data_IF_847848784296
#
_entry.id   IF_847848784296
#
_cell.length_a   1.000
_cell.length_b   1.000
_cell.length_c   1.000
_cell.angle_alpha   90.00
_cell.angle_beta   90.00
_cell.angle_gamma   90.00
#
_symmetry.space_group_name_H-M   'P 1'
#
loop_
_entity.id
_entity.type
_entity.pdbx_description
1 polymer ?
#
# COMPACT_ATOMS: atom_id res chain seq x y z
N UNK A 1 -9.18 -20.08 20.59
CA UNK A 1 -9.59 -19.06 19.05
C UNK A 1 -7.91 -19.18 18.46
N UNK A 2 -8.28 -19.52 17.28
CA UNK A 2 -6.48 -19.18 16.55
C UNK A 2 -6.41 -18.12 16.82
N UNK A 3 -5.88 -17.13 16.68
CA UNK A 3 -5.22 -15.75 16.26
C UNK A 3 -4.52 -16.20 15.34
N UNK A 4 -5.60 -16.63 13.90
CA UNK A 4 -4.53 -16.30 12.25
C UNK A 4 -4.36 -15.07 12.33
N UNK A 5 -2.72 -15.04 11.55
CA UNK A 5 -2.18 -13.66 11.52
C UNK A 5 -3.25 -12.80 10.58
N UNK A 6 -2.82 -11.87 10.98
CA UNK A 6 -3.74 -10.60 10.08
C UNK A 6 -2.95 -10.80 8.64
N UNK A 7 -3.22 -10.86 7.57
CA UNK A 7 -2.49 -10.53 6.12
C UNK A 7 -2.40 -8.90 6.31
N UNK A 8 -0.85 -9.26 5.62
CA UNK A 8 -0.19 -8.07 5.33
C UNK A 8 0.81 -8.37 4.31
N UNK A 9 1.07 -7.08 3.75
CA UNK A 9 2.37 -6.73 2.59
C UNK A 9 3.87 -6.87 3.30
N UNK A 10 4.50 -7.60 2.90
CA UNK A 10 6.01 -7.27 3.32
C UNK A 10 6.37 -6.83 2.33
N UNK A 11 7.45 -5.54 2.62
CA UNK A 11 8.63 -4.88 1.74
C UNK A 11 9.66 -5.27 1.72
N UNK A 12 10.40 -5.57 1.01
CA UNK A 12 12.23 -5.75 0.51
C UNK A 12 12.50 -4.17 -0.23
N UNK A 13 13.12 -3.55 0.69
CA UNK A 13 14.01 -2.19 0.65
C UNK A 13 15.21 -2.44 -0.27
N UNK A 14 16.08 -1.49 -0.55
CA UNK A 14 16.70 -1.70 -1.74
C UNK A 14 18.29 -1.84 -1.06
N UNK A 15 18.17 -1.11 0.62
CA UNK A 15 19.21 -1.90 1.35
C UNK A 15 18.94 -2.59 2.00
N UNK A 16 18.34 -3.52 1.72
CA UNK A 16 18.16 -5.30 2.04
C UNK A 16 17.24 -5.40 3.35
N UNK A 17 16.85 -4.53 3.98
CA UNK A 17 15.85 -4.34 4.97
C UNK A 17 14.02 -4.59 4.32
N UNK A 18 13.40 -5.61 5.33
CA UNK A 18 12.23 -5.94 5.12
C UNK A 18 11.42 -5.22 6.09
N UNK A 19 10.01 -4.66 5.71
CA UNK A 19 8.94 -3.93 6.82
C UNK A 19 7.98 -3.96 6.32
N UNK A 20 6.78 -3.96 7.20
CA UNK A 20 5.57 -4.16 7.22
C UNK A 20 5.25 -3.00 5.73
N UNK A 21 4.58 -3.00 4.94
CA UNK A 21 3.61 -2.00 4.09
C UNK A 21 2.60 -1.55 5.13
N UNK A 22 2.80 0.05 5.58
CA UNK A 22 1.53 0.72 6.07
C UNK A 22 0.89 1.32 5.11
N UNK A 23 -0.65 0.65 4.61
CA UNK A 23 -1.12 0.71 3.36
C UNK A 23 -2.14 2.53 3.23
N UNK A 24 -1.70 2.85 4.50
CA UNK A 24 -2.40 4.30 5.39
C UNK A 24 -2.16 5.59 4.77
N UNK A 25 -0.22 5.17 4.34
CA UNK A 25 0.59 5.71 4.06
C UNK A 25 1.10 5.62 2.11
N UNK A 26 0.37 4.91 1.96
CA UNK A 26 0.46 4.49 0.49
C UNK A 26 -0.50 5.67 -0.54
N UNK A 27 0.18 5.74 -1.79
CA UNK A 27 -0.24 7.23 -2.49
C UNK A 27 0.31 6.61 -4.15
N UNK A 28 -0.48 7.18 -5.21
CA UNK A 28 -0.15 7.50 -6.60
C UNK A 28 0.59 8.73 -6.76
N UNK A 29 1.67 9.74 -6.89
CA UNK A 29 1.39 11.22 -7.21
C UNK A 29 0.99 11.39 -9.01
N UNK A 30 0.85 12.64 -9.08
CA UNK A 30 0.52 13.22 -10.24
C UNK A 30 0.67 12.51 -11.38
N UNK A 31 1.91 11.66 -11.38
CA UNK A 31 2.26 11.33 -12.68
C UNK A 31 2.38 9.87 -12.48
N UNK A 32 1.27 9.28 -11.63
CA UNK A 32 1.46 7.78 -11.91
C UNK A 32 2.05 6.68 -10.97
N UNK A 33 3.38 7.65 -10.24
CA UNK A 33 3.92 7.10 -9.59
C UNK A 33 3.60 6.51 -8.06
N UNK A 34 3.20 4.93 -7.67
CA UNK A 34 3.57 4.83 -6.39
C UNK A 34 4.34 4.95 -5.47
N UNK A 35 4.27 5.20 -4.06
CA UNK A 35 4.98 5.61 -3.10
C UNK A 35 3.90 4.94 -1.69
N UNK A 36 5.12 4.72 -0.93
CA UNK A 36 4.89 4.49 0.58
C UNK A 36 5.68 5.40 1.46
N UNK A 37 5.53 5.61 2.78
CA UNK A 37 6.20 5.72 3.72
C UNK A 37 6.96 4.27 4.30
N UNK A 38 8.45 4.22 4.40
CA UNK A 38 9.05 3.48 4.71
C UNK A 38 9.56 3.95 6.06
N UNK A 39 10.62 3.02 6.88
CA UNK A 39 11.48 3.46 7.92
C UNK A 39 10.74 3.92 9.14
N UNK A 40 9.76 3.61 9.47
CA UNK A 40 8.25 4.09 10.40
C UNK A 40 8.07 5.12 9.90
N UNK A 41 7.27 5.42 8.56
CA UNK A 41 6.90 6.75 8.23
C UNK A 41 7.86 7.96 8.24
N UNK A 42 9.28 7.89 7.98
CA UNK A 42 10.06 8.80 8.00
C UNK A 42 10.34 9.23 6.06
N UNK A 43 10.45 7.99 5.18
CA UNK A 43 11.13 8.23 4.14
C UNK A 43 9.58 7.85 2.79
N UNK A 44 9.65 8.94 2.33
CA UNK A 44 9.00 8.23 0.85
C UNK A 44 9.84 7.26 0.08
N UNK A 45 9.59 6.30 -0.12
CA UNK A 45 10.12 4.94 -1.02
C UNK A 45 9.29 4.76 -2.33
N UNK A 46 9.92 4.88 -3.47
CA UNK A 46 8.82 4.57 -4.93
C UNK A 46 8.89 2.83 -4.87
N UNK A 47 7.71 2.85 -5.66
CA UNK A 47 7.67 1.21 -5.56
C UNK A 47 7.86 0.86 -7.27
N UNK A 48 8.18 -0.20 -7.89
CA UNK A 48 8.78 -0.33 -8.89
C UNK A 48 7.53 -1.63 -9.03
N UNK A 49 7.20 -1.28 -10.49
CA UNK A 49 6.01 -1.70 -11.14
C UNK A 49 5.21 -2.89 -10.62
N UNK A 50 6.38 -4.10 -10.33
CA UNK A 50 5.95 -5.69 -9.95
C UNK A 50 5.54 -5.52 -8.72
N UNK A 51 5.83 -5.10 -7.27
CA UNK A 51 5.66 -4.58 -6.52
C UNK A 51 4.23 -4.08 -6.23
N UNK A 52 4.21 -2.43 -7.20
CA UNK A 52 2.90 -2.14 -7.52
C UNK A 52 1.46 -2.89 -7.69
N UNK A 53 1.90 -3.45 -8.52
CA UNK A 53 0.78 -4.56 -9.15
C UNK A 53 0.06 -5.84 -8.15
N UNK A 54 1.38 -6.65 -7.20
CA UNK A 54 1.09 -6.74 -6.06
C UNK A 54 -0.37 -6.46 -5.11
N UNK A 55 0.08 -4.75 -4.50
CA UNK A 55 -1.00 -3.90 -3.92
C UNK A 55 -2.49 -4.03 -4.88
N UNK A 56 -2.04 -3.53 -6.30
CA UNK A 56 -3.27 -3.03 -7.05
C UNK A 56 -4.19 -4.45 -7.21
N UNK A 57 -3.91 -5.54 -7.03
CA UNK A 57 -4.71 -6.76 -7.72
C UNK A 57 -6.13 -6.72 -5.92
N UNK A 58 -5.72 -6.05 -5.29
CA UNK A 58 -6.30 -6.00 -4.18
C UNK A 58 -6.94 -4.58 -4.06
N UNK A 59 -6.68 -3.94 -5.31
CA UNK A 59 -7.35 -2.73 -5.25
C UNK A 59 -9.19 -2.06 -5.76
N UNK A 60 -10.05 -1.71 -5.22
CA UNK A 60 -11.26 -1.74 -5.66
C UNK A 60 -11.68 -0.06 -5.66
N UNK A 61 -12.29 0.00 -6.66
CA UNK A 61 -13.54 1.66 -6.66
C UNK A 61 -14.49 1.78 -5.92
N UNK A 62 -14.80 2.52 -5.32
CA UNK A 62 -15.55 3.04 -4.78
C UNK A 62 -16.57 4.07 -5.32
N UNK A 63 -17.56 3.61 -6.41
CA UNK A 63 -18.85 4.32 -7.48
C UNK A 63 -18.86 5.81 -6.57
N UNK A 64 -19.60 5.70 -5.28
CA UNK A 64 -20.10 6.44 -4.52
C UNK A 64 -19.01 7.52 -4.08
N UNK A 65 -17.46 7.04 -3.98
CA UNK A 65 -16.97 7.94 -3.18
C UNK A 65 -15.95 8.90 -4.36
N UNK A 66 -16.22 8.19 -5.48
CA UNK A 66 -15.11 8.41 -6.43
C UNK A 66 -13.70 8.05 -6.57
N UNK A 67 -13.24 6.95 -5.49
CA UNK A 67 -11.97 6.98 -5.43
C UNK A 67 -11.62 5.68 -5.32
N UNK A 68 -10.32 5.20 -5.63
CA UNK A 68 -9.45 3.56 -5.21
C UNK A 68 -9.63 3.69 -3.88
N UNK A 69 -9.61 2.26 -3.20
CA UNK A 69 -9.43 1.79 -2.08
C UNK A 69 -8.44 0.62 -2.03
N UNK A 70 -7.64 0.03 -1.25
CA UNK A 70 -7.21 -1.31 -0.87
C UNK A 70 -7.41 -1.86 0.18
N UNK A 71 -8.74 -3.20 -0.28
CA UNK A 71 -8.94 -3.75 1.17
C UNK A 71 -8.35 -4.74 1.99
N UNK A 72 -7.67 -5.13 2.84
CA UNK A 72 -7.44 -5.70 3.48
C UNK A 72 -7.62 -6.27 4.80
N UNK A 73 -7.98 -7.34 5.55
CA UNK A 73 -8.65 -7.70 6.83
C UNK A 73 -9.86 -6.97 6.98
N UNK A 74 -10.69 -7.02 6.23
CA UNK A 74 -11.92 -5.89 5.84
C UNK A 74 -12.46 -4.51 5.91
N UNK A 75 -10.65 -4.20 6.43
CA UNK A 75 -10.39 -2.67 6.17
C UNK A 75 -9.95 -2.27 5.09
N UNK A 76 -10.79 -0.49 4.91
CA UNK A 76 -10.18 -0.03 3.35
C UNK A 76 -9.29 0.97 3.99
N UNK A 77 -8.96 1.14 2.63
CA UNK A 77 -7.21 1.97 2.46
C UNK A 77 -7.24 2.90 1.35
N UNK A 78 -7.95 4.53 0.99
CA UNK A 78 -8.25 5.01 0.18
C UNK A 78 -6.66 5.19 -0.61
N UNK A 79 -6.47 5.02 -1.92
CA UNK A 79 -5.25 5.67 -2.81
C UNK A 79 -5.50 6.89 -2.72
N UNK A 80 -4.60 7.32 -2.12
CA UNK A 80 -4.61 9.42 -2.32
C UNK A 80 -3.98 9.84 -3.02
N UNK A 81 -3.82 10.70 -3.84
CA UNK A 81 -3.41 10.96 -4.79
C UNK A 81 -3.09 12.31 -4.19
N UNK A 82 -1.55 12.76 -4.34
CA UNK A 82 -1.07 14.32 -3.63
C UNK A 82 0.44 14.30 -5.04
#
# INVERSE_FOLDING_TARGET
MRDEPEEHFQIRLNDGTEERLDLSTFWIDERGVPYCLVKSGRFPARFLRLPFYQVAQHASFDQERGEYFVELNGRRFPLGRS
#
